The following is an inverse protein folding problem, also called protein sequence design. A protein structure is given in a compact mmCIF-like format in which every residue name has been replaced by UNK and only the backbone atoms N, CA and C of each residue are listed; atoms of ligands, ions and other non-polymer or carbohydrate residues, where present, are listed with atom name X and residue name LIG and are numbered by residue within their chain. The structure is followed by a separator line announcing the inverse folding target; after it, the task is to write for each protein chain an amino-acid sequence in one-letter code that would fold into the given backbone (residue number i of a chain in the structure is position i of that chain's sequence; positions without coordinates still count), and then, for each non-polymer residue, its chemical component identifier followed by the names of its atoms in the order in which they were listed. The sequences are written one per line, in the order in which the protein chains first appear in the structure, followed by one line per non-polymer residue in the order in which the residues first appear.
data_IF_913980181760
#
_entry.id   IF_913980181760
#
_cell.length_a   1.000
_cell.length_b   1.000
_cell.length_c   1.000
_cell.angle_alpha   90.00
_cell.angle_beta   90.00
_cell.angle_gamma   90.00
#
_symmetry.space_group_name_H-M   'P 1'
#
loop_
_entity.id
_entity.type
_entity.pdbx_description
1 polymer ?
#
# COMPACT_ATOMS: atom_id res chain seq x y z
N UNK A 1 0.81 -0.51 20.90
CA UNK A 1 1.67 -0.84 19.85
C UNK A 1 2.94 -1.62 20.26
N UNK A 2 3.18 -2.59 19.57
CA UNK A 2 5.13 -3.14 20.23
C UNK A 2 6.00 -2.00 19.28
N UNK A 3 7.16 -1.54 19.64
CA UNK A 3 8.02 -0.64 19.36
C UNK A 3 8.51 -0.86 17.81
N UNK A 4 8.63 -1.94 17.49
CA UNK A 4 8.39 -2.40 15.80
C UNK A 4 7.58 -2.56 14.79
N UNK A 5 6.52 -2.57 15.16
CA UNK A 5 5.56 -2.32 14.45
C UNK A 5 5.12 -0.11 14.52
N UNK A 6 5.81 0.08 15.31
CA UNK A 6 5.26 1.53 15.45
C UNK A 6 6.05 2.13 14.87
N UNK A 7 7.46 1.68 14.59
CA UNK A 7 8.51 2.01 13.58
C UNK A 7 8.32 1.84 12.39
N UNK A 8 8.10 0.47 11.86
CA UNK A 8 7.74 0.71 10.27
C UNK A 8 6.12 1.47 9.99
N UNK A 9 5.32 1.36 10.70
CA UNK A 9 3.94 2.24 10.70
C UNK A 9 4.34 3.41 10.43
N UNK A 10 5.53 4.20 11.05
CA UNK A 10 5.43 5.59 11.07
C UNK A 10 6.21 6.15 9.87
N UNK A 11 7.13 5.46 9.16
CA UNK A 11 7.91 5.49 8.49
C UNK A 11 6.57 5.51 6.48
N UNK A 12 6.02 4.14 6.97
CA UNK A 12 4.17 4.37 6.18
C UNK A 12 3.94 5.43 6.16
N UNK A 13 3.52 5.90 7.04
CA UNK A 13 2.79 7.81 7.50
C UNK A 13 3.65 8.21 6.87
N UNK A 14 4.91 8.62 7.66
CA UNK A 14 5.77 9.56 6.36
C UNK A 14 5.81 9.21 5.11
N UNK A 15 6.10 8.30 4.51
CA UNK A 15 5.88 8.40 3.11
C UNK A 15 4.32 8.67 2.08
N UNK A 16 3.54 8.07 2.99
CA UNK A 16 2.44 7.94 2.39
C UNK A 16 1.80 10.27 2.82
N UNK A 17 2.09 10.85 3.57
CA UNK A 17 2.37 11.95 3.85
C UNK A 17 3.17 12.76 2.79
N UNK A 18 3.83 12.25 2.68
CA UNK A 18 5.16 12.83 1.68
C UNK A 18 4.50 12.63 -0.15
N UNK A 19 3.66 11.69 -0.51
CA UNK A 19 3.54 11.50 -1.73
C UNK A 19 1.88 12.66 -1.63
N UNK A 20 1.32 12.13 -0.82
CA UNK A 20 0.22 13.13 -0.44
C UNK A 20 0.59 14.77 -0.97
N UNK A 21 1.59 15.34 -0.18
CA UNK A 21 2.05 16.68 -0.23
C UNK A 21 2.41 16.68 -1.84
N UNK A 22 2.98 15.89 -2.66
CA UNK A 22 3.30 16.31 -3.87
C UNK A 22 2.14 16.20 -4.95
N UNK A 23 0.80 15.97 -4.34
CA UNK A 23 -0.20 16.12 -5.50
C UNK A 23 -1.10 17.12 -5.07
N UNK A 24 -0.98 17.52 -3.60
CA UNK A 24 -2.36 18.48 -2.99
C UNK A 24 -2.25 19.46 -3.89
N UNK A 25 -1.08 20.30 -4.41
CA UNK A 25 -0.75 21.52 -5.05
C UNK A 25 -1.44 21.99 -6.50
N UNK A 26 -1.66 20.53 -6.77
CA UNK A 26 -2.15 20.21 -8.57
C UNK A 26 -3.21 20.61 -8.66
N UNK A 27 -3.68 21.14 -10.04
CA UNK A 27 -5.22 20.85 -9.80
C UNK A 27 -5.71 20.10 -10.31
N UNK A 28 -7.35 19.62 -10.72
CA UNK A 28 -8.13 18.45 -10.71
C UNK A 28 -7.92 17.66 -11.98
N UNK A 29 -7.79 18.56 -13.23
CA UNK A 29 -6.96 18.27 -14.31
C UNK A 29 -5.61 17.41 -14.51
N UNK A 30 -4.35 18.27 -13.45
CA UNK A 30 -3.50 18.13 -13.30
C UNK A 30 -3.65 16.39 -12.29
N UNK A 31 -4.28 16.13 -11.57
CA UNK A 31 -4.85 15.45 -10.78
C UNK A 31 -5.49 14.08 -11.39
N UNK A 32 -6.25 13.95 -12.07
CA UNK A 32 -7.32 12.88 -13.24
C UNK A 32 -6.56 12.89 -14.40
N UNK A 33 -5.07 13.53 -14.62
CA UNK A 33 -4.50 13.44 -16.09
C UNK A 33 -4.22 11.94 -16.41
N UNK A 34 -4.09 11.56 -17.46
CA UNK A 34 -3.85 10.32 -18.23
C UNK A 34 -3.03 10.03 -19.22
N UNK A 35 -1.98 9.84 -19.60
CA UNK A 35 -0.82 9.47 -20.58
C UNK A 35 -1.16 9.12 -21.97
N UNK A 36 -2.55 8.05 -21.83
CA UNK A 36 -3.08 7.34 -22.68
C UNK A 36 -4.43 7.04 -22.01
N UNK A 37 -5.37 5.81 -22.47
CA UNK A 37 -6.52 4.80 -22.00
C UNK A 37 -5.98 4.02 -21.17
N UNK A 38 -4.94 3.63 -21.20
CA UNK A 38 -4.73 2.29 -20.38
C UNK A 38 -3.55 3.00 -19.06
N UNK A 39 -3.24 3.81 -19.22
CA UNK A 39 -2.79 4.67 -17.93
C UNK A 39 -3.31 4.86 -16.36
N UNK A 40 -2.91 5.02 -15.94
CA UNK A 40 -3.65 6.06 -14.52
C UNK A 40 -3.13 7.17 -14.35
N UNK A 41 -3.97 7.64 -13.99
CA UNK A 41 -3.86 8.67 -13.16
C UNK A 41 -3.18 8.96 -11.85
N UNK A 42 -2.72 10.51 -11.57
CA UNK A 42 -2.34 10.19 -9.83
C UNK A 42 -3.32 10.01 -9.10
N UNK A 43 -4.74 10.58 -9.09
CA UNK A 43 -5.72 10.06 -8.41
C UNK A 43 -5.97 7.93 -8.37
N UNK A 44 -5.71 7.81 -9.38
CA UNK A 44 -6.33 6.65 -9.65
C UNK A 44 -4.82 5.55 -9.00
N UNK A 45 -3.99 6.07 -9.01
CA UNK A 45 -2.55 5.64 -7.77
C UNK A 45 -2.86 5.33 -6.59
N UNK A 46 -3.50 6.45 -6.27
CA UNK A 46 -3.89 6.45 -4.52
C UNK A 46 -4.63 5.72 -4.37
N UNK A 47 -5.87 5.56 -5.21
CA UNK A 47 -6.72 4.83 -4.52
C UNK A 47 -6.76 3.09 -4.86
N UNK A 48 -5.49 2.77 -6.00
CA UNK A 48 -4.86 1.32 -6.00
C UNK A 48 -4.49 1.37 -4.44
N UNK A 49 -3.50 2.02 -3.85
CA UNK A 49 -2.67 1.75 -2.82
C UNK A 49 -3.84 1.51 -1.56
N UNK A 50 -4.40 2.60 -1.49
CA UNK A 50 -5.68 2.57 -0.68
C UNK A 50 -6.69 0.96 -0.42
N UNK A 51 -6.78 0.73 -1.73
CA UNK A 51 -7.57 -0.85 -2.05
C UNK A 51 -6.75 -1.75 -1.87
N UNK A 52 -5.24 -1.84 -1.90
CA UNK A 52 -4.11 -2.99 -1.63
C UNK A 52 -4.50 -3.06 -0.15
N UNK A 53 -3.40 -1.78 0.82
CA UNK A 53 -4.16 -1.91 2.01
C UNK A 53 -5.21 -1.99 2.74
N UNK A 54 -6.48 -1.66 2.53
CA UNK A 54 -7.82 -2.23 2.97
C UNK A 54 -8.05 -3.72 2.90
N UNK A 55 -7.73 -3.86 1.29
CA UNK A 55 -7.80 -5.82 1.01
C UNK A 55 -6.90 -6.10 2.34
N UNK A 56 -5.66 -5.92 2.44
CA UNK A 56 -4.88 -6.38 3.14
C UNK A 56 -5.13 -6.52 4.82
N UNK A 57 -5.65 -5.30 5.67
CA UNK A 57 -6.31 -5.13 6.54
C UNK A 57 -7.54 -6.07 6.41
N UNK A 58 -8.55 -5.78 5.78
CA UNK A 58 -9.74 -6.56 6.02
C UNK A 58 -9.50 -8.53 6.14
N UNK A 59 -8.49 -8.67 5.11
CA UNK A 59 -8.07 -9.86 5.43
C UNK A 59 -7.47 -10.14 6.53
N UNK A 60 -6.55 -9.51 6.92
CA UNK A 60 -5.64 -10.14 8.84
C UNK A 60 -6.93 -9.74 9.51
N UNK A 61 -7.72 -8.89 9.24
CA UNK A 61 -9.45 -8.95 10.65
C UNK A 61 -10.01 -9.77 10.94
N UNK A 62 -10.39 -10.74 9.43
CA UNK A 62 -10.92 -11.65 9.53
C UNK A 62 -10.05 -13.28 10.00
N UNK A 63 -8.71 -13.13 9.87
CA UNK A 63 -7.76 -14.06 10.29
C UNK A 63 -7.14 -14.04 11.32
N UNK A 64 -7.61 -12.97 11.87
CA UNK A 64 -7.14 -12.83 13.71
C UNK A 64 -7.72 -13.55 14.64
N UNK A 65 -8.76 -13.87 14.45
CA UNK A 65 -9.51 -14.92 14.84
C UNK A 65 -9.12 -16.75 15.42
N UNK A 66 -7.93 -16.82 14.32
CA UNK A 66 -7.42 -18.32 14.15
C UNK A 66 -5.96 -18.32 14.22
N UNK A 67 -5.48 -17.07 15.07
CA UNK A 67 -3.99 -16.00 15.20
C UNK A 67 -3.14 -17.85 15.73
N UNK A 68 -3.87 -18.12 16.89
CA UNK A 68 -2.96 -19.38 17.93
C UNK A 68 -2.64 -20.68 16.51
N UNK A 69 -3.35 -20.79 15.84
CA UNK A 69 -3.20 -21.39 15.08
C UNK A 69 -1.82 -21.52 13.73
N UNK A 70 -1.56 -20.34 13.36
CA UNK A 70 -0.75 -19.68 12.47
C UNK A 70 0.44 -19.66 13.15
N UNK A 71 1.36 -20.50 11.90
CA UNK A 71 3.24 -20.74 11.68
C UNK A 71 3.67 -19.26 12.64
N UNK A 72 4.73 -19.25 13.13
CA UNK A 72 5.41 -17.93 13.06
C UNK A 72 6.41 -17.68 11.82
N UNK A 73 6.44 -15.79 11.64
CA UNK A 73 7.41 -15.86 10.33
C UNK A 73 9.16 -16.59 10.95
N UNK A 74 9.87 -16.85 9.81
CA UNK A 74 11.17 -17.46 9.86
C UNK A 74 11.83 -17.07 8.46
N UNK A 75 13.00 -17.27 8.30
CA UNK A 75 13.66 -17.51 7.05
C UNK A 75 13.23 -17.58 5.86
N UNK A 76 12.63 -18.84 5.41
CA UNK A 76 12.09 -18.73 4.32
C UNK A 76 10.35 -17.03 4.03
N UNK A 77 9.79 -16.74 5.22
CA UNK A 77 9.31 -16.04 4.74
C UNK A 77 10.06 -14.44 4.94
N UNK A 78 10.90 -14.46 5.42
CA UNK A 78 12.05 -13.47 4.87
C UNK A 78 12.97 -13.18 3.72
N UNK A 79 12.98 -14.35 2.80
CA UNK A 79 13.87 -14.66 1.69
C UNK A 79 12.07 -14.25 0.68
N UNK A 80 11.20 -14.94 0.82
CA UNK A 80 9.86 -14.60 0.18
C UNK A 80 9.77 -12.85 -0.22
N UNK A 81 10.25 -12.26 1.14
CA UNK A 81 9.88 -10.91 1.62
C UNK A 81 10.89 -10.05 0.62
N UNK A 82 12.14 -10.48 0.63
CA UNK A 82 13.49 -10.24 -0.08
C UNK A 82 13.67 -10.09 -1.37
N UNK A 83 12.82 -10.76 -2.06
CA UNK A 83 12.45 -11.07 -3.72
C UNK A 83 11.55 -10.52 -3.92
N UNK A 84 10.29 -10.85 -3.24
CA UNK A 84 9.02 -9.56 -3.72
C UNK A 84 9.45 -8.04 -3.50
N UNK A 85 10.26 -7.75 -2.50
CA UNK A 85 11.01 -5.92 -2.66
C UNK A 85 11.87 -6.24 -3.94
N UNK A 86 12.43 -6.78 -4.16
CA UNK A 86 13.79 -7.14 -5.57
C UNK A 86 12.20 -6.74 -6.86
N UNK A 87 11.60 -7.54 -6.62
CA UNK A 87 10.51 -7.20 -8.10
C UNK A 87 9.59 -6.08 -8.36
N UNK A 88 9.50 -5.30 -6.82
CA UNK A 88 8.65 -4.36 -6.73
C UNK A 88 9.57 -2.62 -7.25
N UNK A 89 10.98 -2.89 -7.15
CA UNK A 89 12.03 -2.13 -7.11
C UNK A 89 12.50 -2.03 -9.10
N UNK A 90 11.93 -3.05 -9.90
CA UNK A 90 11.86 -3.24 -10.89
C UNK A 90 11.22 -2.39 -11.82
N UNK A 91 11.43 -1.71 -12.81
CA UNK A 91 10.67 -0.87 -13.62
C UNK A 91 9.62 -1.55 -14.31
N UNK A 92 9.01 -2.51 -13.87
CA UNK A 92 8.13 -3.58 -15.18
C UNK A 92 6.74 -3.39 -14.73
N UNK A 93 6.17 -3.17 -15.72
CA UNK A 93 4.53 -2.84 -15.78
C UNK A 93 3.67 -4.40 -15.24
N UNK A 94 3.63 -4.64 -14.26
CA UNK A 94 3.15 -5.94 -13.21
C UNK A 94 1.62 -6.19 -13.04
N UNK A 95 0.35 -6.44 -13.74
CA UNK A 95 -0.72 -7.08 -14.02
C UNK A 95 -0.97 -7.70 -12.39
N UNK A 96 -1.98 -6.26 -11.98
CA UNK A 96 -2.43 -7.40 -10.46
C UNK A 96 -3.21 -8.22 -10.99
N UNK A 97 -2.90 -8.98 -10.06
CA UNK A 97 -3.75 -10.75 -9.93
C UNK A 97 -5.25 -9.87 -10.07
N UNK A 98 -6.71 -10.22 -10.56
CA UNK A 98 -7.76 -9.88 -10.83
C UNK A 98 -8.31 -9.30 -9.23
N UNK A 99 -7.86 -10.27 -7.99
CA UNK A 99 -8.73 -9.95 -6.68
C UNK A 99 -7.78 -8.65 -6.03
N UNK A 100 -6.76 -7.99 -6.41
CA UNK A 100 -5.86 -7.25 -6.42
C UNK A 100 -6.73 -5.77 -7.33
N UNK A 101 -7.03 -6.08 -8.17
CA UNK A 101 -7.33 -4.79 -9.28
C UNK A 101 -8.28 -3.89 -8.79
N UNK A 102 -8.08 -2.87 -8.91
CA UNK A 102 -9.10 -1.78 -8.03
C UNK A 102 -10.14 -1.74 -9.33
N UNK A 103 -11.48 -1.19 -8.87
CA UNK A 103 -12.29 -0.91 -9.46
C UNK A 103 -12.30 0.83 -9.94
N UNK A 104 -12.08 1.35 -10.78
CA UNK A 104 -12.16 3.01 -11.37
C UNK A 104 -13.40 3.22 -10.59
N UNK A 105 -13.32 4.52 -10.31
CA UNK A 105 -14.26 4.91 -9.64
C UNK A 105 -14.83 6.19 -10.83
N UNK A 106 -15.95 6.24 -10.88
CA UNK A 106 -16.97 7.65 -11.80
C UNK A 106 -16.37 9.20 -11.48
N UNK A 107 -16.05 9.22 -10.27
CA UNK A 107 -15.15 10.42 -9.55
C UNK A 107 -14.04 10.31 -9.38
N UNK A 108 -13.45 11.25 -9.16
CA UNK A 108 -11.79 11.73 -8.50
C UNK A 108 -12.15 12.75 -7.73
N UNK A 109 -12.51 13.06 -6.47
CA UNK A 109 -11.87 14.06 -5.40
C UNK A 109 -10.09 14.07 -4.58
N UNK A 110 -9.43 14.39 -4.75
CA UNK A 110 -8.31 14.30 -4.03
C UNK A 110 -8.72 14.11 -1.92
N UNK A 111 -8.82 15.50 -1.79
CA UNK A 111 -9.53 15.97 -0.29
C UNK A 111 -10.31 14.62 0.24
N UNK A 112 -11.11 14.11 -0.62
CA UNK A 112 -11.98 12.50 -0.50
C UNK A 112 -11.17 11.66 -0.08
N UNK A 113 -10.30 11.52 -1.55
CA UNK A 113 -9.20 10.14 -1.27
C UNK A 113 -8.13 10.86 0.16
N UNK A 114 -7.65 11.81 0.31
CA UNK A 114 -7.16 12.01 1.44
C UNK A 114 -7.76 11.49 2.97
N UNK A 115 -9.02 12.18 2.78
CA UNK A 115 -9.87 11.60 3.85
C UNK A 115 -10.02 10.28 4.13
N UNK A 116 -10.87 9.87 3.35
CA UNK A 116 -10.75 7.72 3.32
C UNK A 116 -9.06 7.33 3.52
N UNK A 117 -8.01 7.99 3.29
CA UNK A 117 -6.48 7.30 3.39
C UNK A 117 -6.15 7.29 4.92
N UNK A 118 -6.60 8.42 5.51
CA UNK A 118 -6.59 9.21 7.06
C UNK A 118 -7.44 8.48 7.76
N UNK A 119 -8.47 8.01 7.29
CA UNK A 119 -9.55 6.93 8.09
C UNK A 119 -9.01 5.72 8.12
N UNK A 120 -8.02 4.95 6.73
CA UNK A 120 -7.57 3.98 6.89
C UNK A 120 -6.73 3.66 7.58
N UNK A 121 -5.48 4.56 7.83
CA UNK A 121 -4.83 4.64 8.48
C UNK A 121 -4.71 4.58 10.51
N UNK A 122 -6.14 5.44 10.43
CA UNK A 122 -6.28 4.92 11.88
C UNK A 122 -6.67 4.16 12.08
N UNK A 123 -7.74 2.84 11.15
CA UNK A 123 -7.95 1.42 11.47
C UNK A 123 -6.87 0.71 11.57
N UNK A 124 -5.71 0.71 10.46
CA UNK A 124 -4.27 0.53 10.21
C UNK A 124 -3.87 0.44 11.92
N UNK A 125 -3.50 1.34 12.76
CA UNK A 125 -3.21 1.57 13.84
C UNK A 125 -3.94 1.18 15.13
N UNK A 126 -5.22 1.07 15.02
CA UNK A 126 -5.64 0.22 16.16
C UNK A 126 -5.69 -0.98 16.08
N UNK A 127 -5.82 -1.55 14.93
CA UNK A 127 -5.49 -3.12 14.42
C UNK A 127 -4.28 -3.55 15.29
N UNK A 128 -3.13 -2.90 14.80
CA UNK A 128 -1.48 -3.00 15.35
C UNK A 128 -1.71 -2.72 16.59
N UNK A 129 -2.36 -2.03 17.22
CA UNK A 129 -2.60 -1.73 18.75
C UNK A 129 -2.70 -3.10 19.57
N UNK A 130 -3.67 -3.86 19.32
CA UNK A 130 -3.86 -5.38 19.85
C UNK A 130 -3.23 -6.49 19.85
N UNK A 131 -1.95 -6.18 19.14
CA UNK A 131 -0.20 -7.27 19.19
C UNK A 131 0.39 -7.20 20.12
N UNK A 132 0.81 -8.14 20.45
CA UNK A 132 1.80 -8.19 21.56
C UNK A 132 3.10 -8.97 20.85
N UNK A 133 4.27 -9.29 21.15
CA UNK A 133 5.25 -9.71 20.07
C UNK A 133 5.13 -11.03 19.80
N UNK A 134 4.35 -11.84 20.43
CA UNK A 134 4.09 -13.63 19.88
C UNK A 134 3.42 -13.20 18.65
N UNK A 135 1.95 -12.74 18.86
CA UNK A 135 1.23 -12.52 17.95
C UNK A 135 1.61 -11.78 16.60
N UNK A 136 2.41 -10.52 16.93
CA UNK A 136 2.93 -10.20 15.83
C UNK A 136 3.87 -10.74 15.07
N UNK A 137 4.55 -12.26 15.58
CA UNK A 137 5.45 -12.56 14.53
C UNK A 137 4.22 -13.30 13.87
N UNK A 138 3.60 -13.79 13.95
CA UNK A 138 2.35 -15.11 13.29
C UNK A 138 2.44 -14.88 11.56
N UNK A 139 2.11 -15.48 11.32
CA UNK A 139 2.47 -15.58 9.69
C UNK A 139 0.72 -15.25 9.20
N UNK A 140 0.01 -13.94 9.51
CA UNK A 140 -1.07 -13.89 9.19
C UNK A 140 -1.58 -13.00 7.75
N UNK A 141 -0.84 -12.33 7.09
CA UNK A 141 -0.79 -11.44 5.89
C UNK A 141 -0.73 -12.74 4.78
N UNK A 142 -2.11 -12.79 3.96
CA UNK A 142 -1.07 -13.50 2.59
C UNK A 142 -1.01 -12.75 0.93
N UNK A 143 -0.45 -12.67 1.00
CA UNK A 143 0.31 -12.68 -0.25
C UNK A 143 -0.31 -12.97 -1.72
N UNK A 144 -0.67 -12.92 -2.45
CA UNK A 144 -1.37 -13.28 -3.17
C UNK A 144 -0.70 -14.48 -4.24
N UNK A 145 0.68 -14.14 -4.24
CA UNK A 145 1.90 -14.61 -5.31
C UNK A 145 2.80 -15.24 -3.82
N UNK A 146 3.83 -14.33 -3.08
CA UNK A 146 4.10 -14.69 -2.28
C UNK A 146 4.15 -15.49 -1.12
N UNK A 147 3.17 -16.03 -1.06
CA UNK A 147 2.62 -16.84 0.31
C UNK A 147 2.48 -16.01 1.54
N UNK A 148 2.34 -16.32 2.77
CA UNK A 148 2.40 -15.26 4.35
C UNK A 148 3.66 -14.60 4.41
N UNK A 149 2.86 -13.69 5.67
CA UNK A 149 3.95 -12.87 6.02
C UNK A 149 3.73 -12.39 7.46
N UNK A 150 4.62 -11.96 8.37
CA UNK A 150 4.03 -11.43 9.85
C UNK A 150 3.95 -9.97 9.82
N UNK A 151 3.89 -9.40 10.79
CA UNK A 151 2.95 -7.92 10.63
C UNK A 151 3.88 -7.42 10.53
N UNK A 152 5.08 -7.34 11.08
CA UNK A 152 6.61 -6.46 10.36
C UNK A 152 6.59 -6.72 9.01
N UNK A 153 7.09 -7.48 8.15
CA UNK A 153 7.28 -7.98 7.17
C UNK A 153 5.66 -7.55 6.19
N UNK A 154 4.71 -7.98 6.28
CA UNK A 154 3.77 -6.55 5.86
C UNK A 154 3.41 -5.26 6.07
N UNK A 155 3.92 -4.90 6.90
CA UNK A 155 4.24 -3.13 6.70
C UNK A 155 5.75 -2.99 6.00
N UNK A 156 6.42 -3.50 5.93
CA UNK A 156 7.57 -3.57 4.87
C UNK A 156 7.33 -3.98 3.24
N UNK A 157 6.55 -4.56 2.96
CA UNK A 157 6.03 -4.94 2.19
C UNK A 157 4.81 -4.06 1.45
N UNK A 158 4.32 -2.83 2.21
CA UNK A 158 3.22 -1.65 1.95
C UNK A 158 4.02 -1.29 1.58
N UNK A 159 5.73 -0.30 2.79
CA UNK A 159 6.50 0.56 2.12
C UNK A 159 7.04 0.34 0.81
N UNK A 160 7.42 -0.55 0.61
CA UNK A 160 7.76 -1.17 -0.87
C UNK A 160 7.57 -0.56 -2.13
N UNK A 161 6.04 -1.16 -1.59
CA UNK A 161 4.73 -1.18 -2.81
C UNK A 161 4.28 0.23 -2.82
N UNK A 162 4.25 1.26 -1.73
CA UNK A 162 3.72 2.81 -2.11
C UNK A 162 5.23 3.30 -2.66
N UNK A 163 6.55 2.94 -2.24
CA UNK A 163 7.74 3.52 -3.15
C UNK A 163 7.73 3.05 -4.69
N UNK A 164 7.39 1.43 -5.21
CA UNK A 164 6.97 1.72 -6.24
C UNK A 164 5.78 2.58 -6.93
N UNK A 165 4.99 2.83 -6.55
CA UNK A 165 4.09 3.77 -6.98
C UNK A 165 4.81 5.18 -6.88
N UNK A 166 5.77 5.71 -6.20
CA UNK A 166 6.44 6.79 -6.00
C UNK A 166 7.04 6.96 -7.57
N UNK A 167 7.80 6.21 -7.68
CA UNK A 167 8.49 6.56 -9.24
C UNK A 167 7.25 6.36 -9.84
N UNK A 168 6.22 5.56 -9.86
CA UNK A 168 5.03 5.91 -11.17
C UNK A 168 4.32 7.49 -10.68
N UNK A 169 4.33 8.06 -9.92
CA UNK A 169 3.57 9.09 -9.48
C UNK A 169 4.67 10.17 -10.47
N UNK A 170 6.53 10.25 -10.29
CA UNK A 170 7.31 11.12 -10.60
C UNK A 170 7.29 11.11 -12.03
N UNK A 171 7.31 9.50 -12.70
CA UNK A 171 7.10 9.68 -14.22
C UNK A 171 5.77 10.07 -14.89
N UNK A 172 4.65 9.78 -14.38
CA UNK A 172 3.64 10.94 -14.35
C UNK A 172 3.66 12.15 -14.99
N UNK A 173 3.99 13.06 -13.76
CA UNK A 173 4.25 14.82 -13.32
C UNK A 173 5.56 14.94 -14.20
N UNK A 174 6.58 14.19 -14.39
CA UNK A 174 7.53 14.27 -15.42
C UNK A 174 7.57 14.04 -16.95
N UNK A 175 6.10 13.56 -17.49
CA UNK A 175 5.99 13.20 -18.66
C UNK A 175 5.67 14.64 -19.54
N UNK A 176 6.66 14.91 -20.73
CA UNK A 176 6.12 15.94 -21.44
C UNK A 176 4.51 16.29 -21.77
N UNK A 177 4.21 15.64 -22.01
CA UNK A 177 2.42 16.09 -21.90
C UNK A 177 1.40 15.93 -20.70
N UNK A 178 2.38 15.86 -19.47
CA UNK A 178 1.74 16.42 -18.29
C UNK A 178 0.86 17.66 -18.30
N UNK A 179 -0.07 18.34 -18.38
CA UNK A 179 -0.85 19.43 -17.95
C UNK A 179 -0.20 20.41 -17.16
N UNK A 180 0.68 21.62 -17.82
CA UNK A 180 0.60 22.60 -16.90
C UNK A 180 -0.29 23.67 -16.46
N UNK A 181 0.08 23.84 -15.31
CA UNK A 181 -1.24 25.07 -14.97
C UNK A 181 -0.92 26.31 -15.43
#
# INVERSE_FOLDING_TARGET
MILVLEKEFARLEKQRKDLLSEVRGLTNVQQTWRPNADSWSLLEVFVHLMTAERNGLTYMTKKVQGIDELEKGGITSDLRLALLNSFLRLPVKYEAPAAAQFQPREYYDFKEIEAEWDQLRKEWHEFLDEFDKDSAEKLLFKHPIMGRFNLEQTLRFIYEHVDHHVAQVKRLKDNPNFPRS
#
